data_IF_752166278701
#
_entry.id   IF_752166278701
#
_cell.length_a   1.000
_cell.length_b   1.000
_cell.length_c   1.000
_cell.angle_alpha   90.00
_cell.angle_beta   90.00
_cell.angle_gamma   90.00
#
_symmetry.space_group_name_H-M   'P 1'
#
loop_
_entity.id
_entity.type
_entity.pdbx_description
1 polymer ?
#
# COMPACT_ATOMS: atom_id res chain seq x y z
N UNK A 1 30.46 -45.02 -3.28
CA UNK A 1 29.27 -45.11 -4.31
C UNK A 1 28.98 -43.57 -4.24
N UNK A 2 28.78 -43.62 -5.77
CA UNK A 2 28.71 -42.15 -6.73
C UNK A 2 27.17 -42.18 -6.15
N UNK A 3 26.68 -41.22 -5.88
CA UNK A 3 25.35 -40.79 -6.41
C UNK A 3 24.69 -40.75 -7.47
N UNK A 4 23.93 -41.88 -7.33
CA UNK A 4 22.49 -41.85 -8.55
C UNK A 4 22.04 -41.66 -9.17
N UNK A 5 21.67 -40.14 -8.52
CA UNK A 5 20.80 -39.22 -8.86
C UNK A 5 20.24 -38.83 -9.91
N UNK A 6 19.35 -38.02 -10.46
CA UNK A 6 18.50 -38.03 -11.80
C UNK A 6 19.76 -36.93 -12.73
N UNK A 7 20.23 -36.65 -13.35
CA UNK A 7 21.52 -36.15 -14.03
C UNK A 7 21.36 -34.61 -14.11
N UNK A 8 19.64 -33.74 -13.88
CA UNK A 8 19.45 -32.62 -14.04
C UNK A 8 19.69 -32.15 -12.68
N UNK A 9 19.88 -33.15 -11.56
CA UNK A 9 19.96 -32.81 -10.01
C UNK A 9 21.45 -32.52 -9.86
N UNK A 10 22.09 -33.52 -10.32
CA UNK A 10 23.94 -33.37 -10.14
C UNK A 10 24.38 -32.05 -11.35
N UNK A 11 23.65 -31.83 -12.14
CA UNK A 11 23.62 -30.44 -12.84
C UNK A 11 23.51 -28.71 -12.04
N UNK A 12 22.55 -29.28 -11.52
CA UNK A 12 21.98 -28.31 -10.53
C UNK A 12 22.63 -28.13 -9.65
N UNK A 13 23.31 -29.15 -8.96
CA UNK A 13 24.28 -29.01 -7.81
C UNK A 13 25.51 -28.70 -8.04
N UNK A 14 26.52 -28.96 -9.10
CA UNK A 14 27.27 -28.45 -9.63
C UNK A 14 27.44 -27.48 -9.88
N UNK A 15 26.22 -26.66 -10.28
CA UNK A 15 26.37 -25.09 -10.73
C UNK A 15 26.04 -24.37 -9.68
N UNK A 16 25.20 -24.88 -8.51
CA UNK A 16 25.10 -24.48 -7.35
C UNK A 16 26.86 -24.18 -6.16
N UNK A 17 27.57 -24.95 -6.62
CA UNK A 17 28.92 -25.58 -5.99
C UNK A 17 29.75 -23.94 -6.58
N UNK A 18 29.76 -24.07 -8.35
CA UNK A 18 30.35 -22.55 -8.68
C UNK A 18 30.19 -21.49 -8.42
N UNK A 19 28.63 -21.32 -7.88
CA UNK A 19 28.11 -19.85 -7.36
C UNK A 19 28.33 -20.11 -5.81
N UNK A 20 28.50 -20.82 -5.12
CA UNK A 20 28.65 -21.21 -3.57
C UNK A 20 30.42 -20.77 -3.29
N UNK A 21 31.13 -21.48 -4.52
CA UNK A 21 32.94 -20.86 -4.04
C UNK A 21 33.25 -20.12 -4.73
N UNK A 22 32.02 -18.92 -5.28
CA UNK A 22 32.48 -17.61 -6.07
C UNK A 22 33.18 -18.23 -7.17
N UNK A 23 33.23 -18.96 -8.17
CA UNK A 23 33.46 -19.16 -9.79
C UNK A 23 32.66 -18.76 -10.48
N UNK A 24 30.95 -18.65 -10.22
CA UNK A 24 30.04 -18.19 -10.60
C UNK A 24 29.14 -17.04 -9.89
N UNK A 25 30.04 -15.45 -9.99
CA UNK A 25 29.48 -14.23 -9.65
C UNK A 25 28.36 -13.93 -9.23
N UNK A 26 27.51 -13.66 -8.66
CA UNK A 26 26.52 -12.75 -8.39
C UNK A 26 26.13 -11.51 -9.68
N UNK A 27 25.24 -12.49 -10.77
CA UNK A 27 25.06 -11.12 -11.46
C UNK A 27 25.51 -11.67 -13.06
N UNK A 28 26.65 -12.27 -12.65
CA UNK A 28 27.21 -13.01 -13.86
C UNK A 28 26.00 -13.89 -14.86
N UNK A 29 26.40 -14.21 -16.28
CA UNK A 29 25.89 -15.26 -16.86
C UNK A 29 26.29 -16.61 -16.76
N UNK A 30 25.55 -17.15 -16.69
CA UNK A 30 25.44 -19.25 -16.14
C UNK A 30 25.86 -19.38 -17.34
N UNK A 31 26.31 -20.30 -18.47
CA UNK A 31 26.48 -21.04 -19.86
C UNK A 31 24.96 -20.99 -20.50
N UNK A 32 25.20 -20.88 -21.36
CA UNK A 32 23.57 -20.64 -22.40
C UNK A 32 23.67 -22.01 -22.31
N UNK A 33 22.04 -22.61 -22.47
CA UNK A 33 21.43 -24.36 -22.36
C UNK A 33 21.86 -24.85 -23.67
N UNK A 34 21.92 -24.50 -24.39
CA UNK A 34 22.86 -25.37 -25.96
C UNK A 34 24.72 -25.54 -25.40
N UNK A 35 25.29 -24.57 -25.10
CA UNK A 35 26.59 -24.47 -24.59
C UNK A 35 27.11 -25.44 -23.39
N UNK A 36 25.92 -25.40 -22.24
CA UNK A 36 26.13 -26.49 -21.26
C UNK A 36 25.37 -27.84 -21.73
N UNK A 37 24.73 -28.28 -22.72
CA UNK A 37 24.43 -29.18 -23.31
C UNK A 37 25.38 -30.08 -23.77
N UNK A 38 26.30 -29.05 -24.53
CA UNK A 38 27.33 -29.97 -24.84
C UNK A 38 28.36 -29.95 -24.34
N UNK A 39 28.83 -28.92 -23.49
CA UNK A 39 29.85 -29.25 -22.37
C UNK A 39 29.74 -30.68 -22.16
N UNK A 40 28.65 -31.08 -21.24
CA UNK A 40 28.11 -32.01 -20.00
C UNK A 40 27.69 -33.27 -21.25
N UNK A 41 27.55 -33.07 -21.97
CA UNK A 41 26.81 -34.15 -23.09
C UNK A 41 25.59 -34.92 -22.52
N UNK A 42 24.92 -33.99 -22.06
CA UNK A 42 23.65 -34.07 -21.60
C UNK A 42 22.22 -33.57 -22.25
N UNK A 43 21.32 -34.10 -22.72
CA UNK A 43 20.11 -33.29 -23.38
C UNK A 43 19.65 -31.67 -22.88
N UNK A 44 19.11 -31.40 -23.80
CA UNK A 44 18.91 -29.56 -23.37
C UNK A 44 17.73 -29.98 -22.78
N UNK A 45 16.58 -31.13 -22.81
CA UNK A 45 15.74 -31.21 -21.60
C UNK A 45 16.32 -31.19 -20.31
N UNK A 46 17.50 -32.04 -20.30
CA UNK A 46 18.03 -32.01 -18.87
C UNK A 46 18.58 -30.61 -18.26
N UNK A 47 19.38 -29.71 -19.01
CA UNK A 47 19.68 -28.67 -18.69
C UNK A 47 18.75 -27.67 -18.30
N UNK A 48 17.75 -27.58 -19.28
CA UNK A 48 16.75 -26.69 -18.42
C UNK A 48 15.79 -27.38 -17.85
N UNK A 49 15.66 -28.68 -17.37
CA UNK A 49 15.28 -28.83 -16.18
C UNK A 49 16.32 -28.84 -14.92
N UNK A 50 17.63 -28.68 -14.81
CA UNK A 50 18.50 -28.15 -13.82
C UNK A 50 18.12 -26.64 -13.60
N UNK A 51 18.09 -25.68 -14.65
CA UNK A 51 17.98 -24.19 -14.84
C UNK A 51 16.61 -24.12 -14.05
N UNK A 52 15.47 -24.82 -14.12
CA UNK A 52 14.53 -24.62 -13.92
C UNK A 52 13.99 -24.69 -12.09
N UNK A 53 15.28 -25.51 -11.89
CA UNK A 53 15.35 -26.03 -10.29
C UNK A 53 15.92 -25.03 -9.79
N UNK A 54 17.22 -24.23 -10.45
CA UNK A 54 18.08 -23.71 -9.70
C UNK A 54 16.96 -21.78 -9.46
N UNK A 55 16.37 -22.12 -10.65
CA UNK A 55 15.47 -20.24 -10.77
C UNK A 55 14.07 -20.63 -9.19
N UNK A 56 13.82 -22.23 -9.36
CA UNK A 56 12.65 -22.49 -8.50
C UNK A 56 13.66 -21.79 -7.05
N UNK A 57 14.61 -22.47 -6.76
CA UNK A 57 15.48 -22.08 -5.31
C UNK A 57 16.10 -20.60 -5.33
N UNK A 58 15.88 -19.74 -6.59
CA UNK A 58 16.21 -18.62 -6.69
C UNK A 58 17.48 -18.23 -6.97
N UNK A 59 18.62 -18.79 -6.85
CA UNK A 59 20.03 -19.22 -7.21
C UNK A 59 20.15 -18.53 -8.66
N UNK A 60 19.96 -18.77 -9.58
CA UNK A 60 19.87 -17.83 -11.23
C UNK A 60 18.05 -17.50 -11.25
N UNK A 61 18.14 -16.90 -12.08
CA UNK A 61 16.77 -15.62 -12.81
C UNK A 61 17.01 -15.89 -14.35
N UNK A 62 15.94 -15.93 -15.24
CA UNK A 62 15.83 -15.87 -16.58
C UNK A 62 15.94 -14.26 -16.49
N UNK A 63 16.49 -13.75 -17.79
CA UNK A 63 16.04 -12.13 -18.62
C UNK A 63 15.98 -13.17 -19.92
N UNK A 64 15.19 -12.50 -20.63
CA UNK A 64 14.46 -12.11 -21.51
C UNK A 64 15.18 -12.05 -22.76
N UNK A 65 15.36 -12.86 -24.16
CA UNK A 65 16.63 -12.97 -25.10
C UNK A 65 17.83 -12.61 -24.69
N UNK A 66 18.40 -12.72 -23.33
CA UNK A 66 19.67 -12.56 -22.85
C UNK A 66 20.19 -14.10 -21.71
N UNK A 67 19.01 -14.93 -21.59
CA UNK A 67 20.04 -16.36 -21.42
C UNK A 67 19.41 -15.93 -19.63
N UNK A 68 20.24 -17.02 -18.66
CA UNK A 68 20.02 -17.10 -17.50
C UNK A 68 21.32 -16.70 -16.52
N UNK A 69 21.47 -16.40 -15.55
CA UNK A 69 22.08 -15.47 -14.49
C UNK A 69 21.70 -15.40 -13.35
N UNK A 70 23.68 -15.72 -12.54
CA UNK A 70 23.25 -15.77 -11.04
C UNK A 70 22.62 -14.63 -10.71
N UNK A 71 21.62 -14.88 -9.83
CA UNK A 71 20.70 -13.92 -8.91
C UNK A 71 21.87 -13.64 -8.01
N UNK A 72 21.67 -12.24 -7.48
CA UNK A 72 22.32 -11.44 -6.38
C UNK A 72 21.35 -12.33 -5.58
N UNK A 73 22.53 -13.06 -4.71
CA UNK A 73 21.51 -13.21 -3.01
C UNK A 73 21.99 -11.91 -2.20
N UNK A 74 21.21 -10.98 -2.11
CA UNK A 74 20.83 -9.93 -0.99
C UNK A 74 20.41 -10.20 0.28
N UNK A 75 21.68 -9.86 1.25
CA UNK A 75 21.21 -10.38 2.49
C UNK A 75 19.96 -10.22 2.92
N UNK A 76 19.62 -10.86 3.93
CA UNK A 76 18.54 -10.72 4.58
C UNK A 76 18.34 -9.79 5.31
N UNK A 77 17.50 -8.52 5.44
CA UNK A 77 16.78 -7.54 6.65
C UNK A 77 15.44 -7.78 6.95
N UNK A 78 15.90 -7.99 8.63
CA UNK A 78 15.12 -8.30 8.96
C UNK A 78 14.06 -7.15 8.86
N UNK A 79 12.65 -7.52 9.75
CA UNK A 79 11.23 -6.66 9.94
C UNK A 79 11.35 -5.70 11.07
N UNK A 80 10.67 -4.69 10.93
CA UNK A 80 10.77 -4.04 12.45
C UNK A 80 9.47 -4.96 13.40
N UNK A 81 9.62 -5.04 14.45
CA UNK A 81 9.06 -5.63 15.82
C UNK A 81 7.26 -4.74 15.86
N UNK A 82 6.61 -5.41 16.76
CA UNK A 82 5.47 -4.76 16.72
C UNK A 82 5.55 -3.65 17.50
N UNK A 83 4.81 -2.76 17.26
CA UNK A 83 4.83 -1.33 17.75
C UNK A 83 4.24 -1.30 18.99
N UNK A 84 4.73 -0.57 20.28
CA UNK A 84 4.04 -0.11 21.21
C UNK A 84 3.64 1.37 21.87
N UNK A 85 2.21 1.20 21.44
CA UNK A 85 1.94 3.04 21.44
C UNK A 85 1.94 3.28 23.09
N UNK A 86 1.80 4.49 23.30
CA UNK A 86 1.07 4.88 24.72
C UNK A 86 0.03 4.63 25.12
N UNK A 87 -0.78 4.24 25.92
CA UNK A 87 -2.25 3.60 26.60
C UNK A 87 -2.75 4.89 26.66
N UNK A 88 -2.97 6.12 26.40
CA UNK A 88 -3.15 6.97 26.54
C UNK A 88 -4.09 7.96 25.33
N UNK A 89 -5.35 8.48 25.49
CA UNK A 89 -5.82 9.31 24.67
C UNK A 89 -4.51 10.45 24.09
N UNK A 90 -4.51 11.04 23.28
CA UNK A 90 -4.04 12.10 22.98
C UNK A 90 -4.90 13.28 21.54
N UNK A 91 -3.98 14.39 22.15
CA UNK A 91 -4.39 15.33 21.05
C UNK A 91 -3.37 14.93 19.55
N UNK A 92 -3.94 14.94 18.87
CA UNK A 92 -3.23 15.22 17.51
C UNK A 92 -2.52 16.38 17.30
N UNK A 93 -1.21 16.65 16.47
CA UNK A 93 -0.87 17.90 16.04
C UNK A 93 0.29 17.35 15.21
N UNK A 94 0.23 17.28 13.66
CA UNK A 94 1.06 16.67 12.79
C UNK A 94 1.05 17.23 10.93
N UNK A 95 0.69 18.67 11.73
CA UNK A 95 -0.02 19.14 9.63
C UNK A 95 1.64 19.94 9.29
N UNK A 96 2.92 20.33 10.03
CA UNK A 96 3.96 21.07 9.76
C UNK A 96 4.75 20.18 8.88
N UNK A 97 5.26 19.05 9.68
CA UNK A 97 6.11 17.95 8.96
C UNK A 97 5.25 17.06 7.37
N UNK A 98 3.66 16.90 7.57
CA UNK A 98 3.35 16.54 6.85
C UNK A 98 3.22 17.38 5.39
N UNK A 99 2.96 18.60 5.74
CA UNK A 99 2.88 19.68 4.67
C UNK A 99 4.57 20.12 4.02
N UNK A 100 5.35 19.48 5.05
CA UNK A 100 6.75 20.08 3.99
C UNK A 100 7.02 18.84 2.97
N UNK A 101 6.31 17.38 3.70
CA UNK A 101 6.73 16.20 2.37
C UNK A 101 6.11 16.77 1.61
N UNK A 102 4.34 17.24 1.54
CA UNK A 102 3.97 17.42 0.64
C UNK A 102 4.02 18.40 -0.47
N UNK A 103 4.64 19.67 -0.13
CA UNK A 103 5.01 20.46 -0.73
C UNK A 103 6.00 19.98 -1.98
N UNK A 104 6.66 19.13 -1.90
CA UNK A 104 7.65 18.75 -2.32
C UNK A 104 7.14 17.86 -3.89
N UNK A 105 5.50 17.56 -3.56
CA UNK A 105 5.19 15.91 -4.71
C UNK A 105 5.09 15.98 -5.50
N UNK A 106 4.67 17.08 -5.96
CA UNK A 106 4.47 17.90 -7.23
C UNK A 106 5.59 18.49 -8.29
N UNK A 107 6.67 18.75 -7.71
CA UNK A 107 8.07 18.97 -8.16
C UNK A 107 8.65 17.82 -9.02
N UNK A 108 8.69 18.14 -10.33
CA UNK A 108 9.39 17.04 -11.11
C UNK A 108 10.91 17.06 -10.80
N UNK A 109 11.33 17.99 -10.13
CA UNK A 109 12.69 17.77 -9.99
C UNK A 109 12.99 17.32 -8.35
N UNK A 110 12.35 16.46 -7.93
CA UNK A 110 12.42 15.90 -6.76
C UNK A 110 12.01 14.13 -7.06
N UNK A 111 13.19 13.71 -6.36
CA UNK A 111 12.51 12.12 -5.75
C UNK A 111 11.52 12.46 -4.71
N UNK A 112 10.85 11.94 -4.82
CA UNK A 112 9.18 11.86 -3.90
C UNK A 112 9.03 10.69 -3.16
N UNK A 113 10.18 10.37 -2.13
CA UNK A 113 10.07 8.81 -1.44
C UNK A 113 9.35 8.99 -0.37
N UNK A 114 9.35 10.48 -0.28
CA UNK A 114 8.33 10.84 0.94
C UNK A 114 6.50 10.66 1.02
N UNK A 115 6.44 10.89 -0.60
CA UNK A 115 5.08 10.79 -0.91
C UNK A 115 4.12 10.40 -1.09
N UNK A 116 3.14 9.37 -0.64
CA UNK A 116 2.20 8.20 -1.13
C UNK A 116 1.34 8.41 -2.35
N UNK A 117 2.13 9.65 -3.44
CA UNK A 117 0.96 9.55 -4.58
C UNK A 117 1.89 8.66 -5.89
N UNK A 118 1.15 7.87 -5.95
CA UNK A 118 1.69 7.26 -7.48
C UNK A 118 1.73 8.22 -8.99
N UNK A 119 3.25 8.06 -9.31
CA UNK A 119 3.45 9.17 -10.48
C UNK A 119 2.68 8.50 -12.03
N UNK A 120 1.71 9.60 -12.80
CA UNK A 120 1.05 9.25 -13.68
C UNK A 120 1.49 8.13 -14.69
N UNK A 121 3.02 8.63 -14.82
CA UNK A 121 3.11 7.20 -15.99
C UNK A 121 3.18 5.85 -15.80
N UNK A 122 2.62 5.25 -14.86
CA UNK A 122 2.27 3.75 -13.97
C UNK A 122 0.73 3.77 -14.52
N UNK A 123 0.00 4.58 -14.79
CA UNK A 123 -1.44 4.58 -15.21
C UNK A 123 -1.56 4.37 -17.06
N UNK A 124 -2.50 3.88 -17.20
CA UNK A 124 -3.42 4.48 -19.04
C UNK A 124 -3.70 5.42 -19.23
N UNK A 125 -3.21 6.52 -18.41
CA UNK A 125 -3.86 7.75 -19.09
C UNK A 125 -4.62 7.97 -20.23
N UNK A 126 -3.94 7.84 -21.15
CA UNK A 126 -4.51 7.86 -22.49
C UNK A 126 -6.05 7.01 -22.95
N UNK A 127 -6.30 5.86 -21.80
CA UNK A 127 -7.95 5.05 -21.89
C UNK A 127 -8.40 5.73 -20.87
N UNK A 128 -8.06 6.56 -19.99
CA UNK A 128 -8.83 7.49 -18.89
C UNK A 128 -9.17 8.77 -20.00
N UNK A 129 -8.27 9.44 -20.67
CA UNK A 129 -8.64 10.41 -21.09
C UNK A 129 -10.44 9.91 -22.17
N UNK A 130 -9.97 9.13 -23.10
CA UNK A 130 -10.97 8.98 -24.19
C UNK A 130 -12.01 8.20 -23.25
N UNK A 131 -12.23 7.75 -22.14
CA UNK A 131 -13.44 7.63 -21.75
C UNK A 131 -14.05 8.98 -21.11
N UNK A 132 -13.03 9.67 -20.41
CA UNK A 132 -13.89 11.33 -20.20
C UNK A 132 -14.23 11.99 -21.61
N UNK A 133 -13.17 12.20 -22.16
CA UNK A 133 -14.25 12.83 -23.51
C UNK A 133 -15.26 12.17 -24.20
N UNK A 134 -15.19 10.89 -24.39
CA UNK A 134 -16.74 10.13 -24.84
C UNK A 134 -17.92 10.52 -23.76
N UNK A 135 -17.15 10.19 -22.45
CA UNK A 135 -18.51 11.23 -21.40
C UNK A 135 -18.84 12.26 -21.52
N UNK A 136 -18.07 13.09 -21.71
CA UNK A 136 -18.54 14.77 -21.75
C UNK A 136 -19.24 14.62 -23.40
N UNK A 137 -18.85 14.07 -24.44
CA UNK A 137 -19.73 14.37 -25.25
C UNK A 137 -21.08 13.97 -25.18
N UNK A 138 -21.05 12.78 -25.16
CA UNK A 138 -22.74 11.73 -24.69
C UNK A 138 -23.65 12.51 -24.11
N UNK A 139 -22.62 12.62 -22.79
CA UNK A 139 -23.55 13.05 -21.55
C UNK A 139 -23.98 14.68 -20.83
N UNK A 140 -24.65 15.07 -22.42
CA UNK A 140 -24.74 16.87 -21.46
C UNK A 140 -25.40 17.11 -20.46
N UNK A 141 -26.21 15.98 -19.89
CA UNK A 141 -26.87 16.29 -18.71
C UNK A 141 -25.08 16.64 -17.74
N UNK A 142 -24.69 15.52 -17.96
CA UNK A 142 -23.81 15.93 -16.97
C UNK A 142 -22.48 16.59 -16.67
N UNK A 143 -22.93 17.10 -17.54
CA UNK A 143 -21.91 19.03 -17.83
C UNK A 143 -22.90 19.59 -17.24
N UNK A 144 -24.14 19.90 -17.74
CA UNK A 144 -25.29 20.93 -17.55
C UNK A 144 -26.40 20.92 -16.02
N UNK A 145 -25.98 19.83 -15.34
CA UNK A 145 -26.52 19.70 -14.17
C UNK A 145 -25.62 19.50 -12.69
N UNK A 146 -26.06 19.77 -11.58
CA UNK A 146 -25.14 19.33 -10.17
C UNK A 146 -25.21 17.80 -10.36
N UNK A 147 -24.12 16.96 -9.93
CA UNK A 147 -24.12 15.64 -9.54
C UNK A 147 -24.62 15.24 -8.11
N UNK A 148 -25.98 15.55 -7.83
CA UNK A 148 -26.26 15.33 -6.45
C UNK A 148 -25.60 13.99 -5.72
N UNK A 149 -26.09 14.54 -4.31
CA UNK A 149 -25.68 12.52 -3.47
C UNK A 149 -26.54 11.77 -4.03
N UNK A 150 -26.80 10.85 -4.53
CA UNK A 150 -25.62 9.75 -3.70
C UNK A 150 -24.43 9.54 -4.58
N UNK A 151 -24.45 10.77 -6.22
CA UNK A 151 -23.73 9.88 -6.96
C UNK A 151 -24.18 9.35 -8.11
N UNK A 152 -23.72 9.45 -9.51
CA UNK A 152 -24.42 8.75 -10.54
C UNK A 152 -24.48 7.05 -10.22
N UNK A 153 -25.72 6.62 -10.93
CA UNK A 153 -26.11 5.29 -10.56
C UNK A 153 -24.98 4.08 -11.01
N UNK A 154 -24.85 4.57 -12.69
CA UNK A 154 -23.89 3.35 -13.21
C UNK A 154 -22.38 3.15 -12.20
N UNK A 155 -21.83 4.88 -12.23
CA UNK A 155 -20.85 4.22 -10.99
C UNK A 155 -20.72 3.77 -10.12
N UNK A 156 -21.81 3.80 -9.26
CA UNK A 156 -22.73 3.07 -7.67
C UNK A 156 -22.73 1.69 -8.46
N UNK A 157 -23.57 1.03 -9.16
CA UNK A 157 -23.43 -0.10 -10.07
C UNK A 157 -21.89 -0.76 -10.62
N UNK A 158 -21.44 0.34 -10.89
CA UNK A 158 -19.97 -0.22 -11.07
C UNK A 158 -18.94 -0.75 -9.51
N UNK A 159 -19.41 -0.18 -9.09
CA UNK A 159 -18.42 -0.31 -7.52
C UNK A 159 -19.20 -1.30 -6.95
N UNK A 160 -20.28 -1.45 -6.39
CA UNK A 160 -20.92 -2.77 -5.95
C UNK A 160 -20.58 -3.73 -6.73
N UNK A 161 -20.81 -3.77 -7.90
CA UNK A 161 -20.24 -5.13 -8.54
C UNK A 161 -18.64 -5.84 -8.41
N UNK A 162 -18.01 -4.40 -8.29
CA UNK A 162 -16.65 -4.67 -7.76
C UNK A 162 -16.44 -5.45 -6.61
N UNK A 163 -17.13 -4.91 -5.22
CA UNK A 163 -17.17 -5.19 -4.45
C UNK A 163 -17.53 -6.67 -3.71
N UNK A 164 -17.59 -7.57 -4.68
CA UNK A 164 -17.82 -8.81 -4.56
C UNK A 164 -16.72 -9.68 -4.82
N UNK A 165 -15.38 -8.50 -5.48
CA UNK A 165 -13.85 -9.38 -5.64
C UNK A 165 -13.39 -9.05 -3.96
N UNK A 166 -13.75 -8.42 -3.18
CA UNK A 166 -13.75 -8.23 -1.69
C UNK A 166 -14.66 -9.23 -0.91
N UNK A 167 -15.52 -10.18 -1.36
CA UNK A 167 -16.73 -10.83 -1.03
C UNK A 167 -17.39 -9.80 -0.31
N UNK A 168 -17.63 -8.96 -0.82
CA UNK A 168 -19.12 -7.94 -0.32
C UNK A 168 -20.15 -7.57 -0.68
N UNK A 169 -21.67 -7.89 -0.59
CA UNK A 169 -23.06 -7.79 -0.98
C UNK A 169 -23.30 -6.97 -0.65
N UNK A 170 -23.18 -5.64 -1.08
CA UNK A 170 -23.13 -4.05 -1.13
C UNK A 170 -24.31 -4.02 -2.16
N UNK A 171 -25.73 -3.09 -1.64
CA UNK A 171 -26.91 -2.42 -2.30
C UNK A 171 -25.97 -1.11 -3.06
N UNK A 172 -26.07 -1.43 -4.15
CA UNK A 172 -25.20 -0.17 -4.86
C UNK A 172 -26.68 1.25 -4.18
N UNK A 173 -27.41 1.29 -4.05
CA UNK A 173 -28.28 2.25 -3.68
C UNK A 173 -27.67 2.83 -2.32
N UNK A 174 -26.89 2.21 -1.55
CA UNK A 174 -26.18 2.64 -0.26
C UNK A 174 -24.81 3.13 -0.18
N UNK A 175 -23.96 3.07 -1.53
CA UNK A 175 -23.32 3.83 -2.02
C UNK A 175 -23.24 4.80 -2.21
N UNK A 176 -22.37 6.01 -1.61
CA UNK A 176 -22.47 7.56 -1.77
C UNK A 176 -20.89 7.53 -2.51
N UNK A 177 -20.75 8.53 -3.95
CA UNK A 177 -19.71 8.92 -4.25
C UNK A 177 -18.96 10.21 -3.63
N UNK A 178 -17.73 9.98 -3.69
CA UNK A 178 -16.91 11.13 -2.86
C UNK A 178 -16.18 11.44 -3.49
N UNK A 179 -15.21 12.77 -3.27
CA UNK A 179 -13.95 13.52 -4.36
C UNK A 179 -12.68 12.68 -3.88
N UNK A 180 -13.05 11.32 -3.16
CA UNK A 180 -11.41 10.46 -2.88
C UNK A 180 -11.73 9.59 -1.55
N UNK A 181 -10.67 8.92 -1.31
CA UNK A 181 -11.26 8.05 0.46
C UNK A 181 -10.79 9.36 1.24
N UNK A 182 -9.97 9.95 1.40
CA UNK A 182 -9.98 11.11 2.62
C UNK A 182 -11.39 11.75 3.25
N UNK A 183 -11.76 12.34 2.12
CA UNK A 183 -13.38 12.56 1.78
C UNK A 183 -14.06 11.32 2.18
N UNK A 184 -14.53 10.76 1.93
CA UNK A 184 -14.85 9.00 2.56
C UNK A 184 -14.85 8.98 4.14
N UNK A 185 -13.62 9.44 4.42
CA UNK A 185 -13.31 8.77 6.26
C UNK A 185 -13.31 10.26 6.54
N UNK A 186 -13.08 11.41 5.90
CA UNK A 186 -14.41 12.66 6.64
C UNK A 186 -15.37 12.26 7.06
N UNK A 187 -16.48 12.04 6.19
CA UNK A 187 -17.56 12.09 6.08
C UNK A 187 -18.02 11.06 7.14
N UNK A 188 -17.46 9.78 7.01
CA UNK A 188 -17.68 8.65 8.13
C UNK A 188 -17.28 8.95 10.22
N UNK A 189 -15.84 9.77 9.57
CA UNK A 189 -16.21 10.29 10.94
C UNK A 189 -17.19 11.52 11.11
N UNK A 190 -17.44 12.35 10.66
CA UNK A 190 -18.88 13.17 11.14
C UNK A 190 -19.98 12.20 11.29
N UNK A 191 -20.12 11.95 10.80
CA UNK A 191 -21.52 10.99 11.19
C UNK A 191 -21.76 10.44 12.08
N UNK A 192 -20.64 9.97 12.76
CA UNK A 192 -20.39 8.75 14.18
C UNK A 192 -19.97 9.80 15.11
N UNK A 193 -19.28 10.86 15.12
CA UNK A 193 -18.50 11.23 16.23
C UNK A 193 -18.35 13.05 16.21
N UNK A 194 -18.12 13.93 17.60
CA UNK A 194 -17.95 15.08 17.86
C UNK A 194 -17.29 15.15 18.35
N UNK A 195 -16.31 16.95 18.26
CA UNK A 195 -14.95 17.41 18.68
C UNK A 195 -14.79 16.90 20.08
N UNK A 196 -14.00 16.21 20.59
CA UNK A 196 -13.30 15.54 21.78
C UNK A 196 -13.41 13.92 22.30
N UNK A 197 -14.05 13.52 20.96
CA UNK A 197 -14.27 12.34 20.95
C UNK A 197 -13.32 11.14 20.86
N UNK A 198 -13.27 10.09 21.63
CA UNK A 198 -11.96 9.35 20.96
C UNK A 198 -11.99 7.86 19.89
N UNK A 199 -11.05 8.43 18.74
CA UNK A 199 -10.93 7.57 17.65
C UNK A 199 -9.65 6.16 17.93
N UNK A 200 -10.08 4.80 18.27
CA UNK A 200 -8.85 3.91 17.92
C UNK A 200 -8.53 3.93 16.35
N UNK A 201 -6.87 3.88 16.52
CA UNK A 201 -6.49 3.44 15.40
C UNK A 201 -5.31 2.93 15.12
N UNK A 202 -4.50 2.50 14.42
CA UNK A 202 -3.32 1.81 14.00
C UNK A 202 -2.39 2.70 14.36
N UNK A 203 -1.27 2.49 14.89
CA UNK A 203 0.34 2.73 15.12
C UNK A 203 1.33 1.87 14.96
N UNK A 204 2.17 2.22 13.66
CA UNK A 204 2.02 3.69 12.98
C UNK A 204 0.81 3.65 12.16
N UNK A 205 0.10 4.93 11.79
CA UNK A 205 -1.14 4.76 11.06
C UNK A 205 -0.86 6.14 9.63
N UNK A 206 -1.76 6.26 8.93
CA UNK A 206 -1.39 7.26 8.11
C UNK A 206 -1.84 8.77 8.43
N UNK A 207 -0.39 9.31 8.09
CA UNK A 207 -0.65 10.92 8.90
C UNK A 207 -2.07 11.65 8.17
N UNK A 208 -2.88 11.24 6.87
CA UNK A 208 -4.17 11.64 6.74
C UNK A 208 -4.77 11.58 7.46
N UNK A 209 -4.87 10.45 8.47
CA UNK A 209 -5.84 10.62 8.87
C UNK A 209 -5.96 11.05 10.71
N UNK A 210 -4.91 10.98 10.97
CA UNK A 210 -4.38 11.96 12.17
C UNK A 210 -4.77 13.60 11.57
N UNK A 211 -4.10 13.93 10.51
CA UNK A 211 -5.01 15.40 9.98
C UNK A 211 -6.25 15.32 10.00
N UNK A 212 -7.41 14.81 9.64
CA UNK A 212 -9.03 14.33 9.92
C UNK A 212 -8.73 14.84 11.04
N UNK A 213 -8.58 14.00 11.98
CA UNK A 213 -8.73 13.99 13.06
C UNK A 213 -8.62 15.42 14.47
N UNK A 214 -7.46 15.61 13.82
CA UNK A 214 -6.88 17.34 14.64
C UNK A 214 -8.05 18.34 13.79
N UNK A 215 -8.44 17.96 12.39
CA UNK A 215 -9.28 19.42 11.74
C UNK A 215 -10.75 18.87 12.28
N UNK A 216 -10.78 17.63 12.62
CA UNK A 216 -11.90 17.84 13.21
C UNK A 216 -12.27 17.59 14.98
N UNK A 217 -10.94 18.27 15.97
CA UNK A 217 -10.90 18.05 16.79
C UNK A 217 -10.90 16.72 17.97
N UNK A 218 -11.03 15.49 16.91
CA UNK A 218 -11.07 14.63 17.83
C UNK A 218 -10.02 14.38 18.39
N UNK A 219 -9.54 13.25 19.46
CA UNK A 219 -8.61 12.45 19.68
C UNK A 219 -8.45 11.23 19.92
N UNK A 220 -6.93 10.83 19.55
CA UNK A 220 -6.37 9.98 19.19
C UNK A 220 -6.05 8.44 20.38
N UNK A 221 -6.83 7.41 19.82
CA UNK A 221 -5.89 6.20 21.16
C UNK A 221 -5.08 5.36 20.00
N UNK A 222 -3.85 5.29 20.19
CA UNK A 222 -2.95 4.56 19.00
C UNK A 222 -3.07 2.91 19.88
N UNK A 223 -3.33 1.79 18.87
CA UNK A 223 -3.24 0.72 19.65
C UNK A 223 -2.67 -0.11 18.94
N UNK A 224 -1.53 -1.01 19.56
CA UNK A 224 -0.57 -1.55 18.77
C UNK A 224 -0.62 -2.63 17.57
N UNK A 225 0.65 -2.30 16.46
CA UNK A 225 -0.01 -2.91 14.70
C UNK A 225 1.49 -3.67 15.00
N UNK A 226 1.04 -5.10 14.63
CA UNK A 226 2.22 -5.63 13.81
C UNK A 226 2.25 -5.97 12.07
N UNK A 227 3.41 -5.99 11.83
CA UNK A 227 4.08 -5.52 10.64
C UNK A 227 3.47 -6.41 9.56
N UNK A 228 3.10 -7.52 9.93
CA UNK A 228 2.61 -8.32 9.05
C UNK A 228 0.80 -8.86 9.56
N UNK A 229 0.21 -9.16 10.46
CA UNK A 229 -0.96 -9.03 10.79
C UNK A 229 -1.75 -7.95 11.27
N UNK A 230 -1.38 -6.66 10.93
CA UNK A 230 -1.72 -5.18 11.39
C UNK A 230 -2.25 -4.98 13.40
N UNK A 231 -3.51 -4.33 13.43
CA UNK A 231 -3.67 -4.12 14.42
C UNK A 231 -3.93 -5.20 15.43
N UNK A 232 -3.33 -5.37 17.03
CA UNK A 232 -3.64 -5.86 17.54
C UNK A 232 -5.24 -6.48 18.37
N UNK A 233 -5.94 -7.47 17.85
CA UNK A 233 -7.08 -6.91 18.75
C UNK A 233 -7.55 -7.43 20.34
N UNK A 234 -6.48 -7.62 20.89
CA UNK A 234 -6.16 -7.73 22.14
C UNK A 234 -6.08 -6.69 22.79
N UNK A 235 -5.35 -5.74 22.14
CA UNK A 235 -5.13 -4.80 22.89
C UNK A 235 -6.12 -3.53 22.77
N UNK A 236 -6.98 -3.75 21.22
CA UNK A 236 -8.24 -3.08 21.21
C UNK A 236 -9.13 -3.37 22.24
N UNK A 237 -9.42 -4.74 22.67
CA UNK A 237 -10.46 -5.23 23.37
C UNK A 237 -10.34 -4.08 24.33
N UNK A 238 -9.11 -4.21 25.29
CA UNK A 238 -8.92 -3.89 26.51
C UNK A 238 -8.80 -2.19 25.91
N UNK A 239 -8.60 -1.81 25.04
CA UNK A 239 -8.97 -0.25 25.07
C UNK A 239 -10.40 0.35 25.13
N UNK A 240 -11.02 -0.72 24.22
CA UNK A 240 -12.48 -0.43 24.50
C UNK A 240 -12.89 -0.50 25.48
N UNK A 241 -12.12 -1.35 26.59
CA UNK A 241 -13.15 -1.70 28.68
C UNK A 241 -12.71 -0.08 28.93
N UNK A 242 -11.38 0.00 28.43
CA UNK A 242 -11.00 0.80 29.53
C UNK A 242 -11.33 2.65 28.77
N UNK A 243 -11.65 2.41 27.99
CA UNK A 243 -12.10 4.15 26.90
C UNK A 243 -13.22 4.42 26.33
N UNK A 244 -13.58 5.26 26.44
CA UNK A 244 -15.00 5.90 25.33
C UNK A 244 -15.11 5.82 24.44
N UNK A 245 -14.42 4.94 23.15
CA UNK A 245 -14.06 4.93 22.08
C UNK A 245 -15.28 5.30 21.52
N UNK A 246 -15.11 6.26 20.34
CA UNK A 246 -16.44 6.30 19.70
C UNK A 246 -16.52 6.04 17.85
N UNK A 247 -14.95 5.56 17.20
CA UNK A 247 -15.03 4.88 16.38
C UNK A 247 -13.10 4.76 16.22
N UNK A 248 -13.67 3.28 15.25
CA UNK A 248 -12.29 2.56 14.97
C UNK A 248 -12.37 2.38 13.96
N UNK A 249 -10.71 2.93 13.37
CA UNK A 249 -10.68 3.61 11.86
C UNK A 249 -9.19 2.76 11.24
N UNK A 250 -9.24 1.86 10.73
CA UNK A 250 -8.03 1.11 10.35
C UNK A 250 -8.20 1.13 8.45
N UNK A 251 -6.47 0.21 8.56
CA UNK A 251 -6.68 -0.41 7.28
C UNK A 251 -6.19 -1.85 6.95
N UNK A 252 -7.29 -2.66 7.08
CA UNK A 252 -7.26 -3.94 7.05
C UNK A 252 -6.24 -4.79 6.39
N UNK A 253 -6.53 -4.62 5.14
CA UNK A 253 -5.63 -4.44 4.23
C UNK A 253 -4.60 -3.68 3.23
N UNK A 254 -3.36 -4.26 3.40
CA UNK A 254 -2.01 -3.30 3.16
C UNK A 254 -1.97 -2.04 3.70
N UNK A 255 -2.21 -1.72 4.71
CA UNK A 255 -1.84 -0.65 5.58
C UNK A 255 -0.75 -0.04 5.57
N UNK A 256 -1.06 1.37 5.53
CA UNK A 256 0.13 2.52 5.25
C UNK A 256 0.46 2.96 6.59
N UNK A 257 1.95 3.25 7.30
CA UNK A 257 2.77 2.69 6.32
C UNK A 257 3.21 1.44 6.20
N UNK A 258 2.64 0.27 7.05
CA UNK A 258 3.40 -0.99 7.54
C UNK A 258 3.28 -1.81 5.95
N UNK A 259 2.37 -1.55 5.14
CA UNK A 259 1.64 -2.69 4.88
C UNK A 259 1.08 -4.04 5.00
N UNK A 260 0.71 -4.03 6.23
CA UNK A 260 0.13 -5.32 6.94
C UNK A 260 -0.91 -5.54 6.36
N UNK A 261 -1.44 -7.02 6.26
CA UNK A 261 -2.90 -7.32 5.48
C UNK A 261 -3.53 -8.48 7.00
N UNK A 262 -4.78 -7.91 7.42
CA UNK A 262 -4.99 -9.01 8.45
C UNK A 262 -5.61 -10.13 7.70
N UNK A 263 -5.41 -11.25 8.91
CA UNK A 263 -6.06 -12.52 8.49
C UNK A 263 -7.89 -12.75 8.06
N UNK A 264 -8.58 -13.07 7.28
CA UNK A 264 -9.31 -13.17 7.26
C UNK A 264 -10.38 -13.70 8.73
N UNK A 265 -9.72 -14.50 9.56
CA UNK A 265 -10.69 -14.85 10.74
C UNK A 265 -10.15 -13.48 11.92
N UNK A 266 -8.73 -12.89 11.81
CA UNK A 266 -8.87 -11.35 12.41
C UNK A 266 -10.05 -10.29 12.47
N UNK A 267 -10.26 -10.53 10.62
CA UNK A 267 -10.86 -9.35 10.25
C UNK A 267 -12.39 -9.53 10.77
N UNK A 268 -13.18 -11.18 10.79
CA UNK A 268 -14.32 -11.08 11.46
C UNK A 268 -13.84 -11.23 12.75
N UNK A 269 -13.20 -11.32 13.34
CA UNK A 269 -13.42 -11.24 15.40
C UNK A 269 -13.22 -9.91 15.41
N UNK A 270 -12.40 -8.84 14.64
CA UNK A 270 -12.71 -7.33 14.60
C UNK A 270 -13.88 -6.62 14.54
N UNK A 271 -14.70 -7.28 13.47
CA UNK A 271 -16.12 -6.64 13.23
C UNK A 271 -17.24 -7.16 14.36
N UNK A 272 -16.89 -8.53 14.89
CA UNK A 272 -17.84 -9.46 16.25
C UNK A 272 -17.55 -8.50 17.16
N UNK A 273 -16.31 -7.99 17.56
CA UNK A 273 -16.18 -7.38 18.85
C UNK A 273 -16.23 -5.69 18.97
N UNK A 274 -16.63 -5.50 17.64
CA UNK A 274 -16.96 -3.85 17.76
C UNK A 274 -18.79 -3.70 17.73
N UNK A 275 -19.01 -4.46 16.41
CA UNK A 275 -20.66 -4.70 16.88
C UNK A 275 -21.20 -5.41 18.20
N UNK A 276 -20.36 -6.06 19.09
CA UNK A 276 -21.24 -6.62 20.38
C UNK A 276 -20.69 -5.21 21.19
N UNK A 277 -19.98 -4.12 20.69
CA UNK A 277 -19.79 -3.06 21.83
C UNK A 277 -20.93 -1.71 20.71
N UNK A 278 -21.34 -1.85 20.00
CA UNK A 278 -22.22 -1.12 19.05
C UNK A 278 -20.91 0.29 18.79
N UNK A 279 -19.74 -0.16 18.54
CA UNK A 279 -18.89 0.69 18.34
C UNK A 279 -18.80 0.74 16.21
N UNK A 280 -18.88 1.74 15.62
CA UNK A 280 -18.71 1.92 14.25
C UNK A 280 -16.69 0.79 14.12
N UNK A 281 -16.86 0.09 12.96
CA UNK A 281 -15.67 0.57 12.14
C UNK A 281 -15.58 1.17 10.66
N UNK A 282 -14.71 1.89 10.79
CA UNK A 282 -14.13 2.81 9.47
C UNK A 282 -13.05 1.73 8.55
N UNK A 283 -13.25 1.42 7.75
CA UNK A 283 -12.52 0.35 6.73
C UNK A 283 -12.02 1.06 5.85
N UNK A 284 -10.58 1.71 6.05
CA UNK A 284 -9.89 2.47 4.21
C UNK A 284 -9.49 0.95 3.68
N UNK A 285 -9.85 0.88 2.19
CA UNK A 285 -9.65 0.01 1.85
C UNK A 285 -8.98 0.44 0.15
N UNK A 286 -8.39 1.60 0.22
CA UNK A 286 -7.62 2.05 -0.75
C UNK A 286 -6.44 1.53 -1.56
N UNK A 287 -5.68 0.68 -0.77
CA UNK A 287 -4.34 -0.23 -1.54
C UNK A 287 -4.84 -1.92 -1.52
N UNK A 288 -6.01 -2.54 -1.00
CA UNK A 288 -6.59 -3.33 -1.09
C UNK A 288 -6.33 -4.18 -2.58
N UNK A 289 -6.87 -3.68 -3.81
CA UNK A 289 -6.58 -3.55 -4.87
C UNK A 289 -5.00 -3.82 -5.36
N UNK A 290 -4.38 -3.59 -4.72
CA UNK A 290 -3.34 -3.89 -5.27
C UNK A 290 -2.22 -4.65 -4.16
N UNK A 291 -3.13 -5.97 -3.67
CA UNK A 291 -2.83 -6.83 -2.88
C UNK A 291 -1.52 -7.47 -3.82
N UNK A 292 -0.36 -8.24 -3.12
CA UNK A 292 0.76 -9.19 -4.39
C UNK A 292 -0.30 -10.45 -4.46
N UNK A 293 -0.73 -10.63 -3.30
CA UNK A 293 -1.99 -11.89 -3.90
C UNK A 293 -2.14 -12.27 -4.88
N UNK A 294 -2.63 -13.43 -5.71
CA UNK A 294 -3.62 -13.78 -6.12
C UNK A 294 -4.79 -13.32 -6.38
N UNK A 295 -5.27 -13.45 -5.66
CA UNK A 295 -6.99 -13.13 -5.46
C UNK A 295 -6.61 -11.63 -4.73
N UNK A 296 -7.86 -10.99 -4.36
CA UNK A 296 -8.04 -9.54 -3.90
C UNK A 296 -8.63 -9.96 -2.73
N UNK A 297 -7.86 -9.47 -1.52
CA UNK A 297 -8.17 -9.49 0.12
C UNK A 297 -9.68 -9.40 0.46
N UNK A 298 -10.13 -9.87 1.29
CA UNK A 298 -11.34 -9.65 1.64
C UNK A 298 -11.56 -8.93 2.80
N UNK A 299 -12.21 -8.02 1.92
CA UNK A 299 -12.76 -6.24 3.05
C UNK A 299 -13.35 -6.93 4.50
N UNK A 300 -13.09 -6.09 5.73
CA UNK A 300 -13.49 -6.51 7.17
C UNK A 300 -15.28 -6.14 6.95
N UNK A 301 -15.82 -5.35 5.91
CA UNK A 301 -16.78 -5.10 5.67
C UNK A 301 -18.07 -6.60 5.05
N UNK A 302 -17.22 -7.68 4.50
CA UNK A 302 -17.56 -8.77 4.20
C UNK A 302 -18.28 -9.87 5.25
N UNK A 303 -18.04 -9.30 6.31
CA UNK A 303 -17.76 -9.99 7.68
C UNK A 303 -19.19 -9.33 8.62
N UNK A 304 -20.08 -8.19 8.00
CA UNK A 304 -20.50 -7.24 8.87
C UNK A 304 -22.20 -7.72 8.81
N UNK A 305 -22.58 -7.92 9.90
CA UNK A 305 -24.11 -8.34 10.10
C UNK A 305 -24.82 -7.48 10.03
N UNK A 306 -24.31 -6.18 11.05
CA UNK A 306 -25.13 -4.94 12.08
C UNK A 306 -25.17 -3.82 10.79
N UNK A 307 -24.31 -3.73 10.30
CA UNK A 307 -24.26 -2.17 9.32
C UNK A 307 -22.93 -1.04 10.15
N UNK A 308 -22.09 -1.81 10.59
CA UNK A 308 -21.70 -1.14 11.76
C UNK A 308 -20.23 -0.80 10.90
N UNK A 309 -19.81 -1.71 9.84
CA UNK A 309 -18.53 -1.07 8.96
C UNK A 309 -19.18 -0.34 7.97
N UNK A 310 -17.98 0.88 8.06
CA UNK A 310 -17.92 1.81 6.27
C UNK A 310 -16.99 1.28 5.78
N UNK A 311 -17.55 1.90 4.74
CA UNK A 311 -16.18 0.94 3.61
C UNK A 311 -15.68 2.30 2.97
N UNK A 312 -14.80 2.75 2.86
CA UNK A 312 -14.14 3.93 2.02
C UNK A 312 -13.01 3.34 0.74
N UNK A 313 -12.90 4.03 0.17
CA UNK A 313 -12.28 3.52 -1.06
C UNK A 313 -12.07 4.71 -1.86
N UNK A 314 -10.80 4.25 -2.83
CA UNK A 314 -10.85 5.59 -4.13
C UNK A 314 -10.01 4.67 -5.01
N UNK A 315 -10.22 5.09 -6.28
CA UNK A 315 -9.08 4.77 -7.39
C UNK A 315 -8.21 5.70 -8.00
N UNK A 316 -7.70 6.62 -6.68
CA UNK A 316 -6.52 7.46 -6.82
C UNK A 316 -4.70 6.46 -6.92
N UNK A 317 -5.50 5.51 -5.92
CA UNK A 317 -3.88 4.57 -5.80
C UNK A 317 -3.63 3.38 -7.11
N UNK A 318 -4.73 3.30 -7.48
CA UNK A 318 -4.94 2.15 -8.52
C UNK A 318 -5.19 2.21 -9.81
N UNK A 319 -5.57 3.59 -10.50
CA UNK A 319 -6.35 3.88 -11.85
C UNK A 319 -5.36 5.38 -12.21
N UNK A 320 -5.96 5.97 -11.08
CA UNK A 320 -5.41 7.98 -11.74
C UNK A 320 -5.78 8.87 -10.33
N UNK A 321 -4.64 9.20 -9.79
CA UNK A 321 -4.69 10.11 -8.47
C UNK A 321 -5.61 11.59 -9.19
N UNK A 322 -5.20 11.90 -10.50
CA UNK A 322 -6.03 13.52 -10.46
C UNK A 322 -7.47 13.43 -11.12
N UNK A 323 -7.86 12.19 -11.06
CA UNK A 323 -9.66 12.41 -11.11
C UNK A 323 -9.79 12.52 -9.62
N UNK A 324 -9.46 12.99 -8.61
CA UNK A 324 -9.86 12.96 -7.32
C UNK A 324 -11.21 12.15 -7.17
N UNK A 325 -11.36 10.63 -7.39
CA UNK A 325 -12.77 10.16 -6.79
C UNK A 325 -12.75 8.82 -6.23
N UNK A 326 -14.15 8.62 -5.56
CA UNK A 326 -13.62 7.78 -4.48
C UNK A 326 -15.45 7.24 -4.05
N UNK A 327 -15.23 6.85 -2.85
CA UNK A 327 -17.07 6.05 -2.48
C UNK A 327 -16.84 5.75 -1.15
N UNK A 328 -17.84 6.21 -0.64
CA UNK A 328 -18.06 5.28 0.86
C UNK A 328 -19.56 4.02 1.24
N UNK A 329 -19.65 3.37 1.22
CA UNK A 329 -20.50 2.33 1.68
C UNK A 329 -20.78 2.57 3.62
N UNK A 330 -22.17 3.08 3.73
CA UNK A 330 -21.95 3.98 5.19
C UNK A 330 -22.71 2.76 6.00
N UNK A 331 -23.04 1.99 5.24
CA UNK A 331 -23.68 0.60 6.37
C UNK A 331 -25.27 1.90 6.91
N UNK A 332 -25.52 1.38 8.14
CA UNK A 332 -26.47 2.05 9.14
C UNK A 332 -26.53 3.62 8.99
N UNK A 333 -25.42 4.63 8.75
CA UNK A 333 -25.44 6.31 8.63
C UNK A 333 -25.57 6.53 7.18
N UNK A 334 -26.15 6.05 6.59
CA UNK A 334 -26.19 6.02 5.03
C UNK A 334 -26.62 7.79 4.62
N UNK A 335 -28.02 8.00 5.11
CA UNK A 335 -28.71 9.12 5.44
C UNK A 335 -27.98 10.22 6.32
N UNK A 336 -27.17 9.82 7.16
CA UNK A 336 -26.50 10.65 7.62
C UNK A 336 -25.29 11.25 6.74
N UNK A 337 -24.54 10.34 6.09
CA UNK A 337 -23.42 10.54 5.56
C UNK A 337 -23.76 11.43 3.91
N UNK A 338 -24.98 10.74 3.56
CA UNK A 338 -25.36 11.86 2.47
C UNK A 338 -25.99 12.87 2.48
N UNK A 339 -26.43 13.08 3.51
CA UNK A 339 -26.56 15.04 4.24
C UNK A 339 -25.65 15.62 4.16
N UNK A 340 -24.79 14.93 5.13
CA UNK A 340 -22.94 15.63 5.26
C UNK A 340 -22.42 15.45 3.77
N UNK A 341 -22.63 14.85 3.03
CA UNK A 341 -21.70 14.60 1.53
C UNK A 341 -22.74 16.01 1.08
N UNK A 342 -23.75 16.35 1.11
CA UNK A 342 -24.52 17.54 0.41
C UNK A 342 -23.71 18.71 0.92
N UNK A 343 -24.05 18.53 2.16
CA UNK A 343 -23.72 20.47 3.48
C UNK A 343 -21.88 20.36 2.45
N UNK A 344 -21.34 19.04 2.86
CA UNK A 344 -19.70 19.37 2.47
C UNK A 344 -19.15 20.24 1.05
N UNK A 345 -19.57 19.69 -0.14
CA UNK A 345 -19.27 19.54 -0.85
C UNK A 345 -20.41 20.01 -2.41
N UNK A 346 -21.28 19.71 -1.98
CA UNK A 346 -22.60 19.60 -2.59
C UNK A 346 -23.00 18.51 -3.58
N UNK A 347 -21.84 17.82 -3.84
CA UNK A 347 -21.93 16.76 -5.08
C UNK A 347 -20.72 15.85 -5.32
N UNK A 348 -21.04 15.56 -6.34
CA UNK A 348 -19.64 15.17 -7.05
C UNK A 348 -19.40 15.28 -8.55
N UNK A 349 -18.22 14.81 -9.34
CA UNK A 349 -18.11 15.19 -10.28
C UNK A 349 -18.88 14.17 -11.21
N UNK A 350 -20.17 13.99 -11.72
CA UNK A 350 -20.78 13.22 -12.62
C UNK A 350 -20.38 12.46 -13.79
N UNK A 351 -19.35 13.65 -14.79
CA UNK A 351 -18.57 12.96 -15.57
C UNK A 351 -17.12 12.24 -15.53
N UNK A 352 -17.02 12.44 -14.28
CA UNK A 352 -15.55 11.43 -14.38
C UNK A 352 -16.40 10.42 -13.39
N UNK A 353 -17.23 10.10 -12.28
CA UNK A 353 -17.87 9.13 -11.90
C UNK A 353 -18.42 8.22 -13.51
N UNK A 354 -19.04 8.54 -14.20
CA UNK A 354 -19.60 7.87 -15.67
C UNK A 354 -18.43 7.70 -16.39
N UNK A 355 -17.38 8.35 -16.73
CA UNK A 355 -16.18 7.72 -17.42
C UNK A 355 -15.42 6.56 -16.11
N UNK A 356 -15.15 6.87 -15.04
CA UNK A 356 -14.90 5.61 -14.16
C UNK A 356 -15.50 4.45 -14.13
N UNK A 357 -17.09 4.49 -14.17
CA UNK A 357 -18.06 3.68 -14.62
C UNK A 357 -17.10 2.26 -16.09
N UNK A 358 -17.49 3.34 -17.06
CA UNK A 358 -16.90 3.02 -18.40
C UNK A 358 -15.58 2.16 -18.13
N UNK A 359 -14.79 2.64 -17.66
CA UNK A 359 -13.24 1.98 -17.40
C UNK A 359 -13.41 0.67 -16.68
N UNK A 360 -14.57 0.56 -15.85
CA UNK A 360 -14.89 -0.68 -14.69
C UNK A 360 -15.21 -2.20 -15.69
N UNK A 361 -16.35 -1.09 -16.43
CA UNK A 361 -16.94 -2.04 -17.04
C UNK A 361 -16.36 -2.84 -18.37
N UNK A 362 -15.09 -2.00 -18.80
CA UNK A 362 -14.46 -2.78 -20.01
C UNK A 362 -13.50 -3.65 -19.63
N UNK A 363 -13.32 -3.67 -18.34
CA UNK A 363 -12.33 -4.82 -18.11
C UNK A 363 -10.70 -3.87 -18.19
N UNK A 364 -10.56 -2.73 -18.57
CA UNK A 364 -9.07 -2.22 -18.05
C UNK A 364 -8.48 -1.99 -16.98
N UNK A 365 -9.94 -1.86 -15.98
CA UNK A 365 -8.93 -1.62 -14.72
C UNK A 365 -8.59 -3.26 -14.21
N UNK A 366 -9.45 -4.31 -14.54
CA UNK A 366 -7.98 -5.52 -13.72
C UNK A 366 -7.14 -5.27 -14.94
N UNK A 367 -6.94 -5.23 -16.03
CA UNK A 367 -5.44 -5.26 -16.91
C UNK A 367 -4.77 -4.57 -16.02
N UNK A 368 -4.86 -3.02 -15.90
CA UNK A 368 -4.40 -2.04 -15.47
C UNK A 368 -3.45 -2.85 -13.76
N UNK A 369 -4.72 -3.46 -12.56
CA UNK A 369 -4.35 -3.80 -11.57
C UNK A 369 -3.10 -5.00 -11.68
N UNK A 370 -3.06 -5.87 -12.66
CA UNK A 370 -2.19 -6.89 -12.54
C UNK A 370 -0.87 -6.38 -13.23
N UNK A 371 -0.65 -5.40 -13.80
CA UNK A 371 0.36 -4.65 -14.69
C UNK A 371 1.06 -3.62 -12.94
N UNK A 372 0.25 -3.31 -12.46
CA UNK A 372 0.55 -2.57 -11.23
C UNK A 372 1.18 -3.64 -10.14
N UNK A 373 0.52 -4.49 -9.66
CA UNK A 373 1.29 -5.29 -8.82
C UNK A 373 2.15 -5.99 -9.19
N UNK A 374 2.55 -7.01 -9.86
CA UNK A 374 3.82 -7.28 -10.86
C UNK A 374 5.08 -5.89 -10.76
N UNK A 375 3.76 -4.69 -11.46
CA UNK A 375 5.66 -3.68 -10.95
C UNK A 375 5.91 -3.69 -9.70
N UNK A 376 5.22 -3.27 -8.84
CA UNK A 376 5.39 -2.35 -7.47
C UNK A 376 5.99 -4.12 -6.74
N UNK A 377 5.55 -5.34 -6.84
CA UNK A 377 6.02 -6.20 -6.06
C UNK A 377 7.79 -6.15 -6.64
N UNK A 378 7.71 -6.28 -7.92
CA UNK A 378 9.49 -5.98 -8.36
C UNK A 378 9.88 -5.11 -7.83
N UNK A 379 9.48 -3.93 -7.57
CA UNK A 379 10.18 -2.74 -6.77
C UNK A 379 10.30 -2.25 -5.70
N UNK A 380 9.39 -3.33 -5.11
CA UNK A 380 9.57 -3.56 -3.36
C UNK A 380 10.82 -4.47 -2.98
N UNK A 381 11.09 -5.59 -4.02
CA UNK A 381 12.50 -6.58 -4.15
C UNK A 381 13.24 -5.79 -4.30
N UNK A 382 13.56 -4.95 -5.34
CA UNK A 382 14.54 -4.08 -5.67
C UNK A 382 15.27 -2.54 -4.62
N UNK A 383 14.06 -2.56 -3.71
CA UNK A 383 14.50 -1.69 -2.80
C UNK A 383 14.86 -1.95 -1.82
N UNK A 384 14.16 -3.01 -1.31
CA UNK A 384 15.03 -4.11 -0.14
C UNK A 384 16.08 -4.73 -0.39
N UNK A 385 16.42 -4.52 -1.56
CA UNK A 385 18.13 -5.25 -1.73
C UNK A 385 18.94 -3.88 -1.45
N UNK A 386 18.42 -2.84 -2.32
CA UNK A 386 19.36 -1.88 -2.07
C UNK A 386 19.21 -1.67 -0.37
N UNK A 387 18.31 -1.49 0.28
CA UNK A 387 18.70 -1.39 1.87
C UNK A 387 19.43 -2.25 2.48
N UNK A 388 19.51 -3.41 1.89
CA UNK A 388 20.41 -4.51 2.47
C UNK A 388 21.84 -3.79 2.73
N UNK A 389 21.93 -3.73 1.07
CA UNK A 389 23.40 -3.63 0.95
C UNK A 389 24.32 -2.17 1.60
N UNK A 390 23.23 -0.99 1.45
CA UNK A 390 23.72 0.52 1.72
C UNK A 390 22.94 1.28 3.02
N UNK A 391 21.77 0.50 3.83
CA UNK A 391 21.83 1.55 4.68
C UNK A 391 22.91 0.65 6.25
N UNK A 392 22.85 1.54 7.76
CA UNK A 392 23.17 1.54 8.68
C UNK A 392 22.81 -0.56 8.71
N UNK A 393 23.88 -0.67 9.70
CA UNK A 393 23.33 -1.72 10.09
C UNK A 393 22.72 -2.13 11.29
N UNK A 394 21.73 -3.06 11.33
CA UNK A 394 20.75 -3.27 12.21
C UNK A 394 19.59 -2.14 11.83
N UNK A 395 19.40 -1.81 10.44
CA UNK A 395 18.65 -1.32 9.84
C UNK A 395 17.07 -2.84 9.25
N UNK A 396 15.95 -2.06 9.89
CA UNK A 396 14.89 -3.09 9.56
C UNK A 396 14.22 -2.58 8.52
N UNK A 397 13.29 -3.39 7.61
CA UNK A 397 12.20 -3.21 6.47
C UNK A 397 11.18 -3.82 6.52
N UNK A 398 9.63 -3.09 6.64
CA UNK A 398 8.31 -4.27 6.55
C UNK A 398 8.66 -5.14 4.97
N UNK A 399 8.10 -6.30 5.17
CA UNK A 399 7.84 -7.13 3.85
C UNK A 399 6.00 -6.84 3.35
N UNK A 400 5.66 -5.65 2.50
CA UNK A 400 4.67 -5.81 2.72
C UNK A 400 4.07 -6.77 1.79
N UNK A 401 2.77 -6.54 2.23
CA UNK A 401 1.23 -7.59 1.30
C UNK A 401 1.40 -7.03 0.01
N UNK A 402 1.26 -5.77 -0.32
CA UNK A 402 1.22 -4.98 -1.78
C UNK A 402 1.08 -3.81 -1.77
N UNK A 403 1.15 -2.66 -2.50
CA UNK A 403 1.10 -1.57 -2.76
C UNK A 403 2.68 -1.26 -3.06
N UNK A 404 3.08 -0.13 -2.65
CA UNK A 404 4.48 0.30 -3.55
C UNK A 404 4.92 1.09 -1.68
N UNK A 405 4.85 0.59 -0.70
CA UNK A 405 4.80 1.52 0.46
C UNK A 405 5.91 0.45 1.30
N UNK A 406 7.09 1.42 1.82
CA UNK A 406 8.25 0.42 2.99
C UNK A 406 8.24 1.50 3.72
N UNK A 407 8.09 0.49 5.24
CA UNK A 407 8.17 1.03 6.37
C UNK A 407 9.79 0.54 7.34
N UNK A 408 10.64 1.46 7.19
CA UNK A 408 12.20 1.27 7.82
C UNK A 408 12.12 1.43 9.13
N UNK A 409 12.92 1.29 10.00
CA UNK A 409 13.12 1.31 11.22
C UNK A 409 15.09 1.10 10.99
N UNK A 410 15.64 2.31 11.56
CA UNK A 410 17.13 2.44 11.62
C UNK A 410 17.68 2.52 13.10
N UNK A 411 18.71 2.26 13.16
CA UNK A 411 19.32 2.48 14.15
C UNK A 411 18.61 3.63 15.40
N UNK A 412 18.84 3.54 16.58
CA UNK A 412 17.95 4.41 17.22
C UNK A 412 18.72 5.67 17.50
N UNK A 413 19.74 6.18 17.31
CA UNK A 413 20.51 7.44 17.13
C UNK A 413 20.38 7.82 15.57
N UNK A 414 19.91 7.25 14.48
CA UNK A 414 19.46 7.89 13.29
C UNK A 414 17.66 8.77 13.41
N UNK A 415 17.71 9.78 13.64
CA UNK A 415 16.66 10.30 13.91
C UNK A 415 16.35 11.06 11.97
N UNK A 416 15.37 10.74 12.01
CA UNK A 416 14.82 10.57 10.54
C UNK A 416 14.37 11.98 9.88
N UNK A 417 13.93 13.26 10.92
CA UNK A 417 13.74 14.48 10.67
C UNK A 417 14.82 14.95 10.21
N UNK A 418 15.91 14.76 11.13
CA UNK A 418 16.88 15.34 10.50
C UNK A 418 17.75 14.49 9.39
N UNK A 419 17.14 13.42 8.77
CA UNK A 419 17.59 12.71 7.76
C UNK A 419 17.20 13.64 6.53
N UNK A 420 15.43 13.57 6.49
CA UNK A 420 14.67 15.00 6.07
C UNK A 420 15.43 15.81 4.85
N UNK A 421 15.55 16.82 6.39
CA UNK A 421 16.53 18.06 6.18
C UNK A 421 17.20 18.05 5.12
N UNK A 422 18.60 17.15 5.53
CA UNK A 422 19.55 16.76 5.12
C UNK A 422 19.26 16.51 3.53
N UNK A 423 18.24 15.90 3.28
CA UNK A 423 18.00 15.17 1.77
C UNK A 423 17.35 16.50 1.25
N UNK A 424 16.57 17.37 1.27
CA UNK A 424 15.57 18.23 0.70
C UNK A 424 17.10 18.80 -0.33
N UNK A 425 18.05 19.44 0.13
CA UNK A 425 19.04 20.07 -0.60
C UNK A 425 19.53 19.10 -1.85
N UNK A 426 19.25 17.82 -2.06
CA UNK A 426 19.18 17.08 -2.99
C UNK A 426 18.31 16.68 -3.66
N UNK A 427 17.40 17.28 -3.33
CA UNK A 427 15.56 16.81 -4.38
C UNK A 427 15.87 15.31 -3.90
N UNK A 428 15.61 14.98 -3.01
CA UNK A 428 15.31 13.60 -2.43
C UNK A 428 14.28 13.92 -1.25
N UNK A 429 13.36 13.46 -0.81
CA UNK A 429 11.77 13.86 0.20
C UNK A 429 12.26 11.78 0.30
N UNK A 430 11.88 11.95 2.17
CA UNK A 430 11.31 10.57 2.31
C UNK A 430 10.14 11.04 3.32
N UNK A 431 9.03 9.51 3.79
CA UNK A 431 8.48 10.14 5.19
C UNK A 431 9.11 9.94 6.42
N UNK A 432 8.98 10.64 7.25
CA UNK A 432 9.74 10.93 8.38
C UNK A 432 8.73 10.10 9.33
N UNK A 433 9.30 9.26 10.27
CA UNK A 433 8.68 8.68 11.01
C UNK A 433 7.61 9.44 12.16
N UNK A 434 7.85 10.40 12.78
CA UNK A 434 6.91 11.05 13.72
C UNK A 434 5.37 11.90 13.04
N UNK A 435 5.72 11.85 11.68
CA UNK A 435 4.52 11.92 11.20
C UNK A 435 2.93 10.79 11.45
N UNK A 436 3.61 9.86 11.15
CA UNK A 436 2.86 8.58 11.14
C UNK A 436 2.24 8.00 12.66
N UNK A 437 2.37 9.20 13.59
CA UNK A 437 2.45 8.67 15.01
C UNK A 437 1.03 10.39 15.69
N UNK A 438 0.17 10.19 16.50
CA UNK A 438 -0.06 11.55 17.00
C UNK A 438 0.16 11.75 18.34
N UNK A 439 1.66 10.54 19.06
CA UNK A 439 2.48 10.93 20.01
C UNK A 439 3.78 11.43 19.46
N UNK A 440 4.19 11.33 18.10
CA UNK A 440 5.28 11.96 17.60
C UNK A 440 6.61 11.10 17.90
N UNK A 441 5.91 9.60 17.89
CA UNK A 441 6.66 8.85 18.05
C UNK A 441 7.26 8.13 16.39
N UNK A 442 8.86 7.67 16.55
CA UNK A 442 9.08 6.55 15.14
C UNK A 442 9.99 7.77 14.97
N UNK A 443 10.84 8.47 15.50
CA UNK A 443 12.35 9.33 15.57
C UNK A 443 13.16 8.67 14.52
N UNK A 444 13.06 7.42 15.01
CA UNK A 444 14.52 6.38 13.95
C UNK A 444 13.61 5.62 13.04
N UNK A 445 12.36 5.88 12.35
CA UNK A 445 11.73 5.35 11.53
C UNK A 445 11.80 5.82 10.28
N UNK A 446 11.55 5.66 9.02
CA UNK A 446 10.59 6.14 8.10
C UNK A 446 9.91 6.02 6.88
N UNK A 447 9.67 6.04 6.07
CA UNK A 447 8.60 5.58 5.11
C UNK A 447 9.13 5.54 3.98
N UNK A 448 9.04 4.85 2.49
CA UNK A 448 9.87 5.05 1.39
C UNK A 448 8.57 4.16 0.16
N UNK A 449 8.30 5.57 -0.23
CA UNK A 449 7.41 5.44 -1.26
C UNK A 449 7.73 4.93 -2.89
N UNK A 450 7.80 4.04 -3.36
CA UNK A 450 7.92 3.31 -4.56
C UNK A 450 7.00 3.25 -5.79
N UNK A 451 5.87 4.55 -5.19
CA UNK A 451 5.01 4.65 -6.53
C UNK A 451 5.54 5.45 -7.66
N UNK A 452 6.89 5.16 -8.13
CA UNK A 452 6.97 5.82 -9.69
C UNK A 452 8.02 4.97 -9.81
N UNK A 453 8.34 5.26 -11.59
CA UNK A 453 9.31 4.70 -12.35
C UNK A 453 10.42 4.24 -11.02
N UNK A 454 10.77 3.06 -11.30
CA UNK A 454 12.17 2.18 -11.01
C UNK A 454 13.38 2.40 -11.61
N UNK A 455 14.55 2.87 -11.80
CA UNK A 455 15.16 3.15 -12.12
C UNK A 455 16.40 3.34 -11.89
N UNK A 456 17.68 3.58 -12.58
CA UNK A 456 19.08 3.94 -12.17
C UNK A 456 19.22 5.30 -11.15
N UNK A 457 18.20 6.24 -11.39
CA UNK A 457 18.06 7.31 -10.81
C UNK A 457 17.07 7.31 -9.30
N UNK A 458 16.57 6.37 -9.37
CA UNK A 458 15.86 6.24 -8.14
C UNK A 458 16.24 5.11 -7.15
N UNK A 459 17.20 4.14 -7.60
CA UNK A 459 18.05 3.00 -6.89
C UNK A 459 19.36 3.96 -6.57
N UNK A 460 20.21 4.99 -7.48
CA UNK A 460 20.76 6.09 -6.73
C UNK A 460 20.64 6.87 -5.78
N UNK A 461 19.10 7.29 -5.51
CA UNK A 461 18.94 8.14 -4.63
C UNK A 461 18.48 7.38 -3.21
N UNK A 462 17.96 6.29 -3.36
CA UNK A 462 17.85 5.06 -2.13
C UNK A 462 19.05 4.96 -1.80
N UNK A 463 20.16 4.81 -2.14
CA UNK A 463 21.41 4.76 -1.86
C UNK A 463 22.18 5.55 -1.58
N UNK A 464 21.92 6.63 -2.06
CA UNK A 464 22.22 8.51 -1.25
C UNK A 464 21.28 8.21 0.17
N UNK A 465 20.13 7.94 0.16
CA UNK A 465 19.19 8.38 1.76
C UNK A 465 20.31 7.13 2.38
N UNK A 466 20.39 6.06 2.27
CA UNK A 466 21.25 4.80 3.11
C UNK A 466 22.49 5.71 3.71
N UNK A 467 23.62 6.46 2.53
CA UNK A 467 24.64 6.75 2.65
C UNK A 467 24.35 7.93 4.14
N UNK A 468 23.67 8.87 3.87
CA UNK A 468 23.31 9.87 5.20
C UNK A 468 22.95 9.38 6.30
N UNK A 469 22.15 8.28 6.36
CA UNK A 469 21.37 7.56 7.51
C UNK A 469 23.05 6.77 7.67
N UNK A 470 23.73 6.64 7.48
CA UNK A 470 25.19 5.74 7.98
C UNK A 470 25.71 7.22 8.66
N UNK A 471 25.82 8.47 7.74
CA UNK A 471 26.63 9.69 8.44
C UNK A 471 25.40 9.96 9.26
N UNK A 472 24.39 9.85 9.70
CA UNK A 472 23.40 10.27 11.35
C UNK A 472 23.76 9.13 12.09
N UNK A 473 23.91 8.00 12.47
CA UNK A 473 24.19 7.05 12.71
C UNK A 473 25.75 6.77 13.39
N UNK A 474 26.30 7.29 13.03
CA UNK A 474 27.70 7.94 13.41
C UNK A 474 27.84 8.69 14.88
#
# INVERSE_FOLDING_TARGET
MLDTGPLYRQLAEHIESLVSTGTLRAGERVPSVRRLSQQQGVSVSTVLQAYQRLEAIGLIEARPQSGYYVKRVRPAVEEPAASRPPQRALTVDVDDLADAVLSCANDPGFITFGSGCPAGELFPLQRVRRALSSVALRERRALGCYGLPPGAERFRRAVARRALEWGCRIDWRNLVATGGCMESVNLALRAVTRPGDLVALESPTYYGFLQILQMLGLRALEIPTHPRTGISLEALELALAEHPVKAVLVMPNVSNPIGASMPDPAKKRLVELLAAKDVPLIEDHIYADLSFETASPRAAKAFDRSGGVMLCSSFSKSLSPGLKSGWIEPGRWRDRVRSLKWASSGGSNEVVELALAEVLESGLYERTLRGLRRRFASQVDAARGVIAECFPRGTRVTRPAGAFILWLELPKGCDSVALFEKLIPRRITVGPGPMFSASGRYRNFLRISLGMAWTPREEQALREVGRLAIALSA
#
